data_IF_930634023556
#
_entry.id   IF_930634023556
#
_cell.length_a   1.000
_cell.length_b   1.000
_cell.length_c   1.000
_cell.angle_alpha   90.00
_cell.angle_beta   90.00
_cell.angle_gamma   90.00
#
_symmetry.space_group_name_H-M   'P 1'
#
loop_
_entity.id
_entity.type
_entity.pdbx_description
1 polymer ?
#
# COMPACT_ATOMS: atom_id res chain seq x y z
N UNK A 1 -63.07 54.86 33.24
CA UNK A 1 -61.88 55.35 32.79
C UNK A 1 -60.85 54.87 33.08
N UNK A 2 -59.65 54.46 32.14
CA UNK A 2 -58.17 53.90 31.73
C UNK A 2 -57.70 53.06 32.91
N UNK A 3 -57.08 51.96 32.48
CA UNK A 3 -56.04 51.58 32.29
C UNK A 3 -55.67 49.97 31.53
N UNK A 4 -56.03 49.53 30.42
CA UNK A 4 -54.21 48.81 29.86
C UNK A 4 -53.71 47.61 30.50
N UNK A 5 -53.60 46.38 29.83
CA UNK A 5 -52.86 45.76 29.05
C UNK A 5 -51.53 45.28 29.59
N UNK A 6 -51.76 43.91 29.57
CA UNK A 6 -50.23 43.42 28.72
C UNK A 6 -50.16 41.59 28.86
N UNK A 7 -49.69 41.45 27.97
CA UNK A 7 -49.78 40.04 27.20
C UNK A 7 -48.08 39.64 27.28
N UNK A 8 -48.30 37.85 27.57
CA UNK A 8 -46.67 37.43 27.27
C UNK A 8 -46.50 36.34 26.63
N UNK A 9 -46.65 36.74 25.16
CA UNK A 9 -46.06 35.94 23.98
C UNK A 9 -44.14 35.91 24.01
N UNK A 10 -43.80 34.05 24.46
CA UNK A 10 -43.23 33.42 24.91
C UNK A 10 -42.83 32.97 23.21
N UNK A 11 -41.54 33.96 23.05
CA UNK A 11 -40.93 33.58 21.79
C UNK A 11 -39.70 31.97 21.99
N UNK A 12 -40.29 31.34 21.47
CA UNK A 12 -39.21 29.94 21.52
C UNK A 12 -38.57 30.18 20.14
N UNK A 13 -37.53 30.26 20.69
CA UNK A 13 -36.37 30.14 19.23
C UNK A 13 -35.92 28.74 19.09
N UNK A 14 -35.78 28.47 17.53
CA UNK A 14 -35.03 27.33 17.23
C UNK A 14 -33.29 27.29 17.14
N UNK A 15 -33.03 26.69 17.85
CA UNK A 15 -31.72 26.77 17.96
C UNK A 15 -30.92 26.10 16.72
N UNK A 16 -30.76 26.53 15.35
CA UNK A 16 -30.40 25.60 14.17
C UNK A 16 -28.59 25.01 15.09
N UNK A 17 -28.94 23.77 14.75
CA UNK A 17 -27.54 22.96 14.51
C UNK A 17 -26.73 22.88 13.65
N UNK A 18 -26.30 24.08 12.87
CA UNK A 18 -25.50 23.54 11.54
C UNK A 18 -24.04 22.75 11.89
N UNK A 19 -24.74 21.47 11.65
CA UNK A 19 -23.55 20.45 11.11
C UNK A 19 -22.47 20.60 10.01
N UNK A 20 -21.16 21.41 10.57
CA UNK A 20 -20.47 21.44 9.59
C UNK A 20 -19.89 20.27 9.02
N UNK A 21 -20.22 20.08 7.72
CA UNK A 21 -19.98 18.80 7.25
C UNK A 21 -18.69 19.33 6.67
N UNK A 22 -17.64 18.68 7.37
CA UNK A 22 -16.08 18.91 7.04
C UNK A 22 -16.04 17.61 5.94
N UNK A 23 -16.14 18.20 4.37
CA UNK A 23 -16.26 17.58 3.25
C UNK A 23 -14.05 17.41 3.48
N UNK A 24 -14.05 16.32 3.13
CA UNK A 24 -12.62 16.42 3.09
C UNK A 24 -12.00 16.80 1.36
N UNK A 25 -11.40 17.36 1.41
CA UNK A 25 -11.03 17.59 0.04
C UNK A 25 -10.26 16.77 -0.42
N UNK A 26 -10.38 16.10 -1.73
CA UNK A 26 -9.50 14.56 -1.99
C UNK A 26 -8.18 15.48 -2.59
N UNK A 27 -7.29 14.84 -1.50
CA UNK A 27 -5.59 15.13 -2.16
C UNK A 27 -5.70 15.23 -3.63
N UNK A 28 -4.76 16.86 -3.66
CA UNK A 28 -4.37 16.76 -5.07
C UNK A 28 -3.70 16.08 -5.80
N UNK A 29 -3.86 14.82 -6.77
CA UNK A 29 -2.88 13.96 -7.44
C UNK A 29 -1.74 14.99 -8.19
N UNK A 30 -0.59 13.55 -7.21
CA UNK A 30 1.00 14.34 -7.47
C UNK A 30 1.54 13.96 -8.52
N UNK A 31 2.33 14.48 -9.18
CA UNK A 31 2.98 13.89 -10.66
C UNK A 31 4.33 13.33 -9.90
N UNK A 32 4.31 12.14 -10.76
CA UNK A 32 5.77 11.51 -10.61
C UNK A 32 7.24 11.52 -11.68
N UNK A 33 7.66 11.58 -11.54
CA UNK A 33 8.94 11.83 -12.59
C UNK A 33 10.23 10.80 -12.25
N UNK A 34 11.04 10.10 -13.69
CA UNK A 34 12.00 9.71 -13.45
C UNK A 34 13.15 10.37 -12.65
N UNK A 35 13.54 9.40 -11.87
CA UNK A 35 14.45 10.17 -11.10
C UNK A 35 16.21 10.30 -11.44
N UNK A 36 16.95 10.44 -10.72
CA UNK A 36 18.32 10.52 -11.11
C UNK A 36 19.33 9.16 -11.18
N UNK A 37 18.39 8.35 -10.17
CA UNK A 37 19.00 7.06 -10.00
C UNK A 37 18.72 5.90 -11.38
N UNK A 38 19.91 5.52 -11.64
CA UNK A 38 19.73 4.38 -12.66
C UNK A 38 18.85 3.27 -11.78
N UNK A 39 17.66 2.45 -12.56
CA UNK A 39 16.52 1.66 -11.85
C UNK A 39 17.57 0.57 -11.78
N UNK A 40 17.37 0.04 -10.61
CA UNK A 40 17.86 -1.59 -9.86
C UNK A 40 17.26 -2.46 -10.71
N UNK A 41 17.26 -2.81 -12.29
CA UNK A 41 16.38 -3.71 -12.64
C UNK A 41 16.87 -4.88 -12.92
N UNK A 42 16.19 -6.27 -13.14
CA UNK A 42 16.98 -7.17 -14.07
C UNK A 42 15.64 -7.53 -15.17
N UNK A 43 15.84 -8.22 -16.27
CA UNK A 43 14.90 -8.67 -17.24
C UNK A 43 14.63 -10.45 -16.98
N UNK A 44 13.33 -10.93 -16.41
CA UNK A 44 13.15 -11.92 -16.36
C UNK A 44 11.58 -12.38 -17.18
N UNK A 45 12.05 -13.72 -17.29
CA UNK A 45 10.77 -14.36 -18.29
C UNK A 45 9.83 -15.12 -17.62
N UNK A 46 8.79 -14.22 -17.50
CA UNK A 46 7.63 -14.61 -16.57
C UNK A 46 6.49 -14.94 -17.32
N UNK A 47 5.48 -15.78 -16.44
CA UNK A 47 3.83 -15.87 -17.58
C UNK A 47 3.42 -15.31 -16.24
N UNK A 48 2.06 -14.91 -16.27
CA UNK A 48 0.89 -14.51 -15.20
C UNK A 48 -0.25 -15.49 -16.12
N UNK A 49 -0.68 -16.08 -15.07
CA UNK A 49 -1.62 -17.33 -15.11
C UNK A 49 -1.62 -18.36 -16.22
N UNK A 50 -2.69 -17.98 -17.70
CA UNK A 50 -2.65 -18.72 -18.50
C UNK A 50 -1.82 -18.01 -19.78
N UNK A 51 -1.24 -16.97 -19.95
CA UNK A 51 -0.84 -16.07 -20.88
C UNK A 51 0.77 -17.06 -21.13
N UNK A 52 0.95 -16.50 -22.57
CA UNK A 52 1.93 -17.08 -22.92
C UNK A 52 3.25 -15.94 -21.93
N UNK A 53 4.99 -16.56 -21.58
CA UNK A 53 5.85 -16.00 -21.18
C UNK A 53 6.35 -14.79 -21.79
N UNK A 54 6.59 -13.79 -21.20
CA UNK A 54 7.28 -12.67 -22.02
C UNK A 54 8.22 -12.09 -21.15
N UNK A 55 8.79 -11.56 -21.84
CA UNK A 55 10.21 -10.77 -20.95
C UNK A 55 9.55 -9.18 -19.78
N UNK A 56 10.03 -9.05 -18.17
CA UNK A 56 9.30 -8.52 -17.55
C UNK A 56 10.50 -7.96 -17.00
N UNK A 57 10.68 -6.27 -16.86
CA UNK A 57 11.31 -6.07 -16.42
C UNK A 57 11.36 -5.58 -14.63
N UNK A 58 12.13 -6.34 -13.85
CA UNK A 58 11.45 -5.95 -12.23
C UNK A 58 12.50 -5.65 -11.78
N UNK A 59 12.34 -5.26 -10.54
CA UNK A 59 13.23 -4.37 -9.18
C UNK A 59 13.07 -2.87 -9.19
N UNK A 60 13.47 -2.24 -8.36
CA UNK A 60 13.08 -0.49 -7.90
C UNK A 60 13.72 0.16 -9.04
N UNK A 61 12.69 1.24 -9.33
CA UNK A 61 12.58 2.61 -10.10
C UNK A 61 13.16 3.53 -9.26
N UNK A 62 14.20 4.29 -9.44
CA UNK A 62 14.25 5.91 -8.90
C UNK A 62 12.85 6.42 -9.42
N UNK A 63 12.77 6.97 -8.72
CA UNK A 63 11.42 8.32 -8.91
C UNK A 63 11.71 9.46 -8.69
N UNK A 64 10.77 10.81 -8.73
CA UNK A 64 10.60 12.26 -8.10
C UNK A 64 9.59 12.67 -8.41
N UNK A 65 9.04 13.42 -6.89
CA UNK A 65 8.01 14.17 -7.09
C UNK A 65 7.85 15.58 -7.70
N UNK A 66 9.02 15.96 -8.35
CA UNK A 66 9.67 17.27 -8.65
C UNK A 66 10.23 16.60 -10.26
N UNK A 67 9.62 17.50 -11.15
CA UNK A 67 10.39 17.83 -12.53
C UNK A 67 12.03 18.05 -12.47
N UNK A 68 12.26 18.53 -11.14
CA UNK A 68 13.88 18.87 -10.83
C UNK A 68 14.74 17.66 -10.35
N UNK A 69 13.68 16.48 -10.29
CA UNK A 69 14.76 15.52 -9.70
C UNK A 69 15.25 15.36 -8.56
N UNK A 70 14.93 16.78 -7.51
CA UNK A 70 15.67 17.44 -6.53
C UNK A 70 15.83 15.82 -4.87
N UNK A 71 14.84 15.12 -5.19
CA UNK A 71 14.92 14.50 -4.43
C UNK A 71 14.52 13.26 -4.83
N UNK A 72 14.84 12.33 -5.62
CA UNK A 72 14.74 10.78 -6.07
C UNK A 72 14.53 9.78 -4.45
N UNK A 73 14.02 9.11 -4.85
CA UNK A 73 13.76 7.79 -4.17
C UNK A 73 13.23 6.34 -4.86
N UNK A 74 13.47 5.57 -4.19
CA UNK A 74 12.66 4.08 -4.55
C UNK A 74 11.61 3.49 -4.66
N UNK A 75 10.95 2.99 -5.69
CA UNK A 75 9.79 2.58 -5.52
C UNK A 75 9.50 1.10 -6.27
N UNK A 76 8.72 0.10 -5.88
CA UNK A 76 8.70 -1.27 -6.64
C UNK A 76 7.24 -0.60 -7.08
N UNK A 77 7.15 -1.70 -8.13
CA UNK A 77 5.79 -1.68 -9.05
C UNK A 77 4.71 -2.74 -8.06
N UNK A 78 3.06 -2.05 -7.93
CA UNK A 78 2.63 -2.92 -7.53
C UNK A 78 1.12 -3.75 -8.38
N UNK A 79 1.70 -2.84 -9.37
CA UNK A 79 0.76 -3.08 -10.94
C UNK A 79 1.68 -4.27 -12.00
N UNK A 80 1.86 -5.27 -11.88
CA UNK A 80 2.72 -6.14 -13.00
C UNK A 80 2.36 -5.72 -14.35
N UNK A 81 0.86 -5.58 -14.39
CA UNK A 81 0.52 -5.77 -15.90
C UNK A 81 0.43 -4.71 -16.15
N UNK A 82 0.54 -3.70 -15.84
CA UNK A 82 0.93 -2.31 -16.52
C UNK A 82 1.90 -1.83 -16.79
N UNK A 83 2.54 -0.52 -17.83
CA UNK A 83 3.61 -0.50 -17.86
C UNK A 83 4.03 0.91 -17.14
N UNK A 84 5.29 1.12 -16.59
CA UNK A 84 5.77 2.55 -16.10
C UNK A 84 5.48 3.86 -17.14
N UNK A 85 4.37 4.81 -16.92
CA UNK A 85 4.26 5.64 -17.37
C UNK A 85 4.52 7.44 -17.21
N UNK A 86 5.77 7.78 -17.33
CA UNK A 86 6.20 8.79 -16.17
C UNK A 86 6.99 9.91 -17.36
N UNK A 87 6.08 11.32 -17.40
CA UNK A 87 5.73 11.72 -16.06
C UNK A 87 3.96 11.68 -16.31
N UNK A 88 3.33 10.84 -14.84
CA UNK A 88 2.18 11.06 -14.62
C UNK A 88 1.52 11.19 -13.44
N UNK A 89 0.30 11.56 -13.59
CA UNK A 89 -0.68 12.18 -12.20
C UNK A 89 -0.71 10.73 -11.27
N UNK A 90 -0.70 11.12 -10.20
CA UNK A 90 -0.21 9.85 -9.11
C UNK A 90 -1.89 10.61 -7.60
N UNK A 91 -2.47 9.55 -7.21
CA UNK A 91 -3.06 9.81 -5.95
C UNK A 91 -2.54 9.10 -4.89
N UNK A 92 -2.45 9.55 -3.73
CA UNK A 92 -1.45 9.37 -2.91
C UNK A 92 -2.46 8.72 -1.60
N UNK A 93 -1.80 7.50 -1.06
CA UNK A 93 -2.46 6.55 -0.32
C UNK A 93 -2.02 6.08 1.14
N UNK A 94 -2.13 6.03 2.42
CA UNK A 94 -1.26 4.40 3.13
C UNK A 94 -1.23 3.28 2.49
N UNK A 95 -0.25 2.46 2.55
CA UNK A 95 -0.28 0.86 2.05
C UNK A 95 -1.86 0.29 2.96
N UNK A 96 -1.18 0.61 4.17
CA UNK A 96 -2.54 -0.02 5.13
C UNK A 96 -4.15 0.16 4.10
N UNK A 97 -4.56 1.79 3.54
CA UNK A 97 -5.93 1.90 3.65
C UNK A 97 -6.25 1.66 1.88
N UNK A 98 -4.59 1.56 1.33
CA UNK A 98 -4.99 0.83 -0.39
C UNK A 98 -5.35 -0.82 -0.18
N UNK A 99 -4.70 -1.19 0.35
CA UNK A 99 -5.18 -2.70 1.13
C UNK A 99 -6.27 -3.21 0.49
N UNK A 100 -6.70 -2.30 2.50
CA UNK A 100 -7.80 -2.73 3.64
C UNK A 100 -8.92 -2.36 2.84
N UNK A 101 -8.98 -1.07 2.00
CA UNK A 101 -10.04 -0.30 1.09
C UNK A 101 -10.89 1.11 1.36
N UNK A 102 -10.49 1.73 2.48
CA UNK A 102 -10.47 2.36 3.10
C UNK A 102 -9.88 4.01 1.93
N UNK A 103 -8.83 3.74 1.33
CA UNK A 103 -8.52 5.15 0.43
C UNK A 103 -9.06 4.51 -1.06
N UNK A 104 -9.34 5.72 -2.07
CA UNK A 104 -8.69 6.00 -2.91
C UNK A 104 -7.68 6.13 -4.46
N UNK A 105 -7.31 5.40 -4.95
CA UNK A 105 -7.68 4.12 -5.26
C UNK A 105 -7.46 2.89 -4.30
N UNK A 106 -8.38 1.99 -4.16
CA UNK A 106 -7.82 0.98 -3.47
C UNK A 106 -7.20 -0.60 -4.73
N UNK A 107 -6.90 -1.41 -3.75
CA UNK A 107 -6.37 -2.66 -4.32
C UNK A 107 -7.23 -3.41 -4.88
N UNK A 108 -8.25 -3.53 -4.55
CA UNK A 108 -9.86 -3.97 -4.97
C UNK A 108 -10.00 -3.62 -6.20
N UNK A 109 -9.72 -2.08 -6.52
CA UNK A 109 -9.83 -1.12 -7.76
C UNK A 109 -8.54 -1.87 -8.66
N UNK A 110 -8.36 -1.85 -8.40
CA UNK A 110 -6.63 -2.15 -9.51
C UNK A 110 -7.09 -3.33 -9.67
N UNK A 111 -7.00 -4.97 -8.90
CA UNK A 111 -7.54 -5.43 -9.68
C UNK A 111 -8.89 -6.50 -9.92
N UNK A 112 -9.69 -5.24 -10.15
CA UNK A 112 -11.29 -4.92 -11.10
C UNK A 112 -10.67 -4.12 -12.86
N UNK A 113 -9.91 -3.58 -12.56
CA UNK A 113 -9.09 -3.01 -13.75
C UNK A 113 -8.57 -4.03 -14.69
N UNK A 114 -8.84 -3.58 -16.33
CA UNK A 114 -8.23 -4.77 -17.31
C UNK A 114 -6.31 -4.22 -16.74
N UNK A 115 -5.87 -5.33 -17.24
CA UNK A 115 -5.86 -6.80 -17.20
C UNK A 115 -6.56 -7.80 -16.56
N UNK A 116 -6.45 -7.27 -15.49
CA UNK A 116 -6.87 -8.42 -14.02
C UNK A 116 -7.69 -9.90 -14.65
N UNK A 117 -8.98 -8.20 -14.80
CA UNK A 117 -10.19 -9.15 -14.97
C UNK A 117 -10.75 -10.12 -16.31
N UNK A 118 -9.01 -9.96 -16.97
CA UNK A 118 -9.47 -10.86 -18.30
C UNK A 118 -9.36 -12.24 -17.98
N UNK A 119 -10.11 -13.41 -19.07
CA UNK A 119 -9.78 -14.93 -18.45
C UNK A 119 -8.59 -15.49 -18.36
N UNK A 120 -7.73 -15.12 -19.35
CA UNK A 120 -6.46 -15.19 -19.06
C UNK A 120 -5.36 -15.09 -17.65
N UNK A 121 -5.61 -14.21 -17.27
CA UNK A 121 -5.74 -13.62 -15.53
C UNK A 121 -5.78 -14.56 -14.87
N UNK A 122 -7.34 -14.40 -14.64
CA UNK A 122 -8.24 -14.63 -13.66
C UNK A 122 -8.76 -16.10 -14.23
N UNK A 123 -8.62 -17.02 -14.45
CA UNK A 123 -9.71 -18.07 -15.04
C UNK A 123 -10.04 -19.19 -13.84
N UNK A 124 -10.53 -19.08 -12.68
CA UNK A 124 -11.49 -19.00 -12.02
C UNK A 124 -11.05 -20.48 -11.26
N UNK A 125 -9.75 -20.98 -11.81
CA UNK A 125 -9.16 -21.94 -11.37
C UNK A 125 -8.50 -21.57 -10.23
N UNK A 126 -8.18 -22.00 -9.00
CA UNK A 126 -7.03 -21.84 -7.99
C UNK A 126 -5.53 -21.78 -8.43
N UNK A 127 -5.15 -22.92 -9.15
CA UNK A 127 -3.79 -23.34 -9.20
C UNK A 127 -2.92 -22.26 -10.43
N UNK A 128 -4.06 -21.73 -11.60
CA UNK A 128 -3.45 -20.89 -12.52
C UNK A 128 -3.82 -19.45 -12.44
N UNK A 129 -4.42 -19.04 -11.24
CA UNK A 129 -5.28 -17.55 -11.22
C UNK A 129 -3.85 -16.48 -10.18
N UNK A 130 -3.69 -15.50 -11.53
CA UNK A 130 -3.47 -14.45 -11.10
C UNK A 130 -4.02 -13.37 -10.92
N UNK A 131 -4.98 -12.68 -9.52
CA UNK A 131 -5.60 -12.17 -8.86
C UNK A 131 -5.66 -11.61 -7.76
N UNK A 132 -6.94 -11.05 -7.20
CA UNK A 132 -7.43 -10.29 -6.22
C UNK A 132 -7.35 -11.48 -5.15
N UNK A 133 -6.39 -10.80 -4.12
CA UNK A 133 -6.38 -12.09 -2.57
C UNK A 133 -7.79 -11.96 -2.14
N UNK A 134 -8.42 -12.67 -1.46
CA UNK A 134 -9.12 -12.26 -0.73
C UNK A 134 -9.24 -11.93 0.74
N UNK A 135 -7.66 -12.52 1.42
CA UNK A 135 -7.63 -12.70 2.39
C UNK A 135 -6.30 -10.91 2.32
N UNK A 136 -7.01 -10.09 3.06
CA UNK A 136 -6.44 -8.40 2.41
C UNK A 136 -5.73 -8.26 3.70
N UNK A 137 -5.77 -8.53 4.65
CA UNK A 137 -5.00 -9.04 5.67
C UNK A 137 -3.52 -9.57 5.81
N UNK A 138 -3.55 -10.58 5.38
CA UNK A 138 -2.39 -11.22 4.81
C UNK A 138 -1.96 -10.68 3.94
N UNK A 139 -2.32 -10.31 3.05
CA UNK A 139 -1.15 -9.39 1.83
C UNK A 139 -0.85 -8.30 2.64
N UNK A 140 -1.23 -7.44 3.42
CA UNK A 140 -0.73 -6.51 4.29
C UNK A 140 0.62 -7.02 4.97
N UNK A 141 -0.06 -8.02 5.48
CA UNK A 141 0.81 -8.31 6.83
C UNK A 141 2.47 -8.69 6.02
N UNK A 142 2.15 -9.40 4.79
CA UNK A 142 3.44 -10.04 4.37
C UNK A 142 4.00 -8.99 3.62
N UNK A 143 4.00 -8.26 3.20
CA UNK A 143 4.06 -7.00 2.64
C UNK A 143 4.94 -6.29 3.52
N UNK A 144 4.31 -6.02 5.08
CA UNK A 144 4.93 -5.36 5.90
C UNK A 144 6.26 -6.08 6.07
N UNK A 145 6.17 -7.41 6.51
CA UNK A 145 7.11 -8.37 6.82
C UNK A 145 8.29 -8.25 6.21
N UNK A 146 7.99 -8.38 4.76
CA UNK A 146 8.88 -8.78 3.73
C UNK A 146 9.80 -7.59 3.46
N UNK A 147 9.17 -5.89 3.37
CA UNK A 147 9.72 -4.98 3.16
C UNK A 147 10.50 -4.67 4.68
N UNK A 148 10.38 -4.69 6.17
CA UNK A 148 10.86 -4.49 6.72
C UNK A 148 12.30 -5.54 7.39
N UNK A 149 12.25 -6.08 6.59
CA UNK A 149 13.53 -7.51 6.56
C UNK A 149 14.37 -6.88 5.62
N UNK A 150 13.89 -7.11 4.36
CA UNK A 150 14.43 -7.45 3.18
C UNK A 150 14.57 -5.79 1.87
N UNK A 151 14.19 -4.90 2.36
CA UNK A 151 13.85 -3.91 1.63
C UNK A 151 15.48 -3.52 1.53
N UNK A 152 16.40 -3.34 2.28
CA UNK A 152 17.70 -2.51 2.14
C UNK A 152 18.49 -3.73 1.69
N UNK A 153 18.51 -5.10 1.75
CA UNK A 153 19.12 -6.09 1.01
C UNK A 153 18.87 -5.87 -0.39
N UNK A 154 17.16 -5.42 -0.30
CA UNK A 154 16.94 -6.01 -2.29
C UNK A 154 17.28 -4.40 -2.99
N UNK A 155 18.01 -3.14 -1.88
CA UNK A 155 18.76 -2.39 -2.82
C UNK A 155 19.83 -2.42 -2.77
N UNK A 156 20.71 -3.73 -2.68
CA UNK A 156 22.19 -3.95 -2.78
C UNK A 156 22.29 -4.60 -4.23
N UNK A 157 21.84 -5.02 -5.13
CA UNK A 157 21.86 -5.72 -6.02
C UNK A 157 20.96 -5.97 -7.57
N UNK A 158 20.64 -5.42 -8.71
CA UNK A 158 19.77 -5.79 -9.61
C UNK A 158 19.08 -7.19 -9.55
N UNK A 159 19.87 -8.05 -8.98
CA UNK A 159 19.32 -9.39 -9.14
C UNK A 159 18.08 -10.06 -7.72
N UNK A 160 18.73 -8.77 -6.36
CA UNK A 160 18.33 -8.70 -5.23
C UNK A 160 16.89 -8.00 -5.37
N UNK A 161 16.99 -6.99 -6.20
CA UNK A 161 15.72 -6.07 -6.29
C UNK A 161 14.66 -6.67 -7.66
N UNK A 162 14.92 -7.73 -7.94
CA UNK A 162 13.90 -7.86 -9.15
C UNK A 162 13.30 -9.09 -8.34
N UNK A 163 13.99 -9.87 -7.29
CA UNK A 163 13.83 -11.17 -6.83
C UNK A 163 12.47 -10.32 -5.64
N UNK A 164 12.63 -9.59 -4.94
CA UNK A 164 12.03 -8.10 -3.88
C UNK A 164 10.95 -8.06 -4.69
N UNK A 165 10.87 -7.44 -6.36
CA UNK A 165 9.72 -7.18 -6.98
C UNK A 165 9.11 -8.36 -6.94
N UNK A 166 9.39 -9.50 -7.47
CA UNK A 166 8.81 -10.71 -7.96
C UNK A 166 7.49 -11.13 -6.59
N UNK A 167 8.62 -11.18 -5.66
CA UNK A 167 8.31 -11.72 -3.93
C UNK A 167 6.60 -10.88 -3.67
N UNK A 168 7.20 -9.14 -3.75
CA UNK A 168 5.95 -8.28 -3.63
C UNK A 168 4.66 -8.74 -4.62
N UNK A 169 4.98 -9.17 -5.91
CA UNK A 169 3.74 -9.83 -7.36
C UNK A 169 3.25 -10.65 -6.69
N UNK A 170 3.85 -12.00 -6.17
CA UNK A 170 3.19 -13.48 -5.72
C UNK A 170 2.65 -12.88 -4.57
N UNK A 171 2.91 -12.23 -3.50
CA UNK A 171 1.99 -11.85 -2.29
C UNK A 171 0.51 -10.93 -2.58
N UNK A 172 0.71 -10.25 -3.53
CA UNK A 172 -0.09 -9.40 -3.91
C UNK A 172 -1.27 -10.09 -5.29
N UNK A 173 -0.55 -11.24 -5.63
CA UNK A 173 -1.55 -11.67 -6.85
C UNK A 173 -2.03 -12.93 -6.42
N UNK A 174 -1.02 -14.03 -5.73
CA UNK A 174 -1.26 -15.31 -5.48
C UNK A 174 -1.72 -15.75 -4.14
N UNK A 175 -2.38 -16.86 -4.12
CA UNK A 175 -2.64 -17.59 -2.53
C UNK A 175 -1.20 -17.91 -2.14
N UNK A 176 -1.52 -17.91 -0.86
CA UNK A 176 -0.20 -18.53 0.04
C UNK A 176 0.10 -19.93 0.17
N UNK A 177 -0.65 -20.41 -0.53
CA UNK A 177 -0.29 -21.85 -1.13
C UNK A 177 0.68 -22.18 -2.24
N UNK A 178 0.26 -21.10 -3.10
CA UNK A 178 1.58 -20.73 -4.67
C UNK A 178 2.24 -19.86 -4.15
N UNK A 179 2.51 -19.75 -3.32
CA UNK A 179 4.03 -19.08 -3.13
C UNK A 179 5.57 -19.43 -3.36
N UNK A 180 5.70 -19.56 -4.31
CA UNK A 180 6.79 -20.46 -5.20
C UNK A 180 6.92 -19.20 -6.44
N UNK A 181 8.16 -19.87 -7.24
CA UNK A 181 8.70 -19.69 -8.27
C UNK A 181 8.15 -20.14 -10.00
N UNK A 182 7.73 -21.25 -9.67
CA UNK A 182 7.58 -22.12 -10.75
C UNK A 182 5.37 -22.51 -10.31
N UNK A 183 5.19 -22.24 -9.36
CA UNK A 183 3.92 -22.45 -8.83
C UNK A 183 2.76 -21.32 -9.21
N UNK A 184 1.43 -21.57 -9.01
CA UNK A 184 0.58 -20.62 -9.14
C UNK A 184 0.19 -19.59 -10.45
N UNK A 185 -0.32 -18.75 -10.12
CA UNK A 185 -0.77 -17.94 -11.89
C UNK A 185 0.76 -17.19 -12.58
N UNK A 186 1.71 -16.71 -11.02
CA UNK A 186 2.48 -16.04 -11.33
C UNK A 186 4.03 -16.92 -11.31
N UNK A 187 4.58 -17.06 -12.66
CA UNK A 187 5.49 -18.25 -12.66
C UNK A 187 7.03 -17.15 -13.50
N UNK A 188 8.00 -17.69 -12.83
CA UNK A 188 9.45 -17.74 -13.32
C UNK A 188 9.27 -18.35 -14.50
N UNK A 189 9.62 -18.62 -15.82
CA UNK A 189 9.87 -19.55 -16.86
C UNK A 189 11.11 -19.09 -17.30
N UNK A 190 12.13 -18.56 -16.39
CA UNK A 190 13.86 -18.31 -17.31
C UNK A 190 14.51 -19.54 -16.23
N UNK A 191 15.73 -19.29 -16.35
CA UNK A 191 16.83 -20.40 -16.16
C UNK A 191 17.62 -19.15 -15.27
N UNK A 192 17.67 -18.21 -14.75
CA UNK A 192 18.67 -17.51 -14.13
C UNK A 192 18.67 -17.93 -12.41
N UNK A 193 19.59 -19.14 -12.31
CA UNK A 193 19.68 -19.51 -11.31
C UNK A 193 19.56 -18.50 -9.74
N UNK A 194 20.32 -17.37 -10.00
CA UNK A 194 20.62 -16.64 -9.02
C UNK A 194 18.96 -15.90 -8.81
N UNK A 195 18.40 -15.14 -9.61
CA UNK A 195 17.33 -14.64 -9.13
C UNK A 195 15.96 -15.36 -8.91
N UNK A 196 16.07 -16.63 -9.12
CA UNK A 196 15.02 -17.66 -8.50
C UNK A 196 15.32 -18.36 -6.90
N UNK A 197 16.64 -18.41 -7.12
CA UNK A 197 17.58 -18.56 -5.85
C UNK A 197 17.17 -17.39 -4.55
N UNK A 198 17.04 -15.86 -5.10
CA UNK A 198 17.00 -14.91 -4.31
C UNK A 198 15.42 -15.24 -3.98
N UNK A 199 14.33 -14.90 -4.89
CA UNK A 199 12.70 -14.99 -5.48
C UNK A 199 12.52 -16.14 -4.11
N UNK A 200 12.94 -17.57 -4.22
CA UNK A 200 12.30 -18.33 -3.32
C UNK A 200 13.00 -18.56 -1.78
N UNK A 201 13.78 -17.68 -1.99
CA UNK A 201 14.43 -17.32 -0.55
C UNK A 201 13.34 -16.31 -0.01
N UNK A 202 13.15 -15.60 -0.27
CA UNK A 202 11.98 -14.17 0.30
C UNK A 202 10.81 -14.45 0.51
N UNK A 203 10.45 -14.89 -0.77
CA UNK A 203 9.12 -16.01 -0.20
C UNK A 203 8.72 -16.78 0.58
N UNK A 204 10.05 -17.87 0.92
CA UNK A 204 9.84 -18.61 2.02
C UNK A 204 10.30 -18.15 3.78
N UNK A 205 10.94 -17.00 3.67
CA UNK A 205 10.75 -16.14 4.70
C UNK A 205 9.60 -15.77 5.26
N UNK A 206 8.85 -14.97 4.11
CA UNK A 206 7.64 -14.42 4.37
C UNK A 206 6.27 -15.27 4.51
N UNK A 207 6.18 -16.52 4.16
CA UNK A 207 5.32 -17.97 4.85
C UNK A 207 6.17 -18.04 5.94
N UNK A 208 7.00 -18.26 6.22
CA UNK A 208 7.58 -19.29 7.31
C UNK A 208 7.70 -18.16 9.02
N UNK A 209 7.91 -16.82 8.30
CA UNK A 209 7.85 -16.16 9.41
C UNK A 209 7.93 -15.94 10.86
N UNK A 210 7.06 -16.91 11.73
CA UNK A 210 6.74 -17.46 12.47
C UNK A 210 8.14 -18.15 13.49
N UNK A 211 9.14 -18.34 12.51
CA UNK A 211 10.14 -19.23 12.86
C UNK A 211 10.99 -18.73 12.71
N UNK A 212 11.66 -17.37 12.83
CA UNK A 212 13.24 -17.02 12.93
C UNK A 212 13.65 -17.13 11.36
N UNK A 213 12.63 -16.89 9.99
CA UNK A 213 12.90 -17.49 8.77
C UNK A 213 14.03 -16.27 8.10
N UNK A 214 13.62 -15.51 8.83
CA UNK A 214 14.54 -13.99 8.26
C UNK A 214 15.98 -14.16 8.56
N UNK A 215 16.70 -15.03 9.54
CA UNK A 215 18.22 -15.09 10.33
C UNK A 215 18.95 -15.85 8.99
N UNK A 216 18.51 -16.43 8.12
CA UNK A 216 19.40 -17.07 7.06
C UNK A 216 18.36 -17.00 5.77
N UNK A 217 18.57 -15.85 4.78
CA UNK A 217 17.70 -15.80 3.91
C UNK A 217 19.08 -15.65 2.53
N UNK A 218 19.12 -16.74 2.10
CA UNK A 218 20.25 -16.88 1.21
C UNK A 218 21.86 -16.72 1.53
N UNK A 219 22.05 -17.50 2.58
CA UNK A 219 23.09 -16.61 3.73
C UNK A 219 23.39 -15.13 3.82
N UNK A 220 22.08 -14.10 3.80
CA UNK A 220 22.32 -13.25 4.70
C UNK A 220 21.77 -13.03 5.89
N UNK A 221 21.99 -12.89 6.79
CA UNK A 221 21.06 -12.58 8.11
C UNK A 221 20.07 -11.73 7.85
N UNK A 222 19.01 -11.62 7.53
CA UNK A 222 17.81 -10.52 7.56
C UNK A 222 16.89 -10.12 8.80
N UNK A 223 17.54 -10.79 9.88
CA UNK A 223 16.66 -10.89 11.12
C UNK A 223 16.24 -9.07 11.48
N UNK A 224 17.22 -8.56 11.49
CA UNK A 224 16.96 -6.91 11.79
C UNK A 224 15.59 -6.34 11.16
N UNK A 225 14.55 -6.16 11.97
CA UNK A 225 13.44 -5.17 11.44
C UNK A 225 13.58 -3.81 11.22
N UNK A 226 13.02 -3.20 10.18
CA UNK A 226 13.40 -1.70 10.31
C UNK A 226 11.57 -1.51 10.13
N UNK A 227 11.60 -0.38 11.15
CA UNK A 227 9.96 0.11 10.47
C UNK A 227 9.91 1.20 9.75
N UNK A 228 8.86 1.14 8.51
CA UNK A 228 9.00 1.83 7.20
C UNK A 228 7.79 2.97 7.63
N UNK A 229 7.48 3.93 6.96
CA UNK A 229 6.53 4.45 6.82
C UNK A 229 5.77 4.23 5.16
N UNK A 230 4.69 3.73 4.46
CA UNK A 230 4.55 2.95 3.00
C UNK A 230 3.56 4.10 2.49
N UNK A 231 4.09 4.17 1.73
CA UNK A 231 3.01 5.17 0.89
C UNK A 231 3.00 4.49 -0.98
N UNK A 232 1.28 4.58 -0.92
CA UNK A 232 1.61 3.86 -2.24
C UNK A 232 0.46 5.37 -3.44
N UNK A 233 1.59 5.21 -4.39
CA UNK A 233 1.16 5.95 -4.92
C UNK A 233 0.89 5.61 -6.50
N UNK A 234 -0.83 5.30 -6.15
CA UNK A 234 -2.02 4.86 -7.36
C UNK A 234 -2.33 5.81 -8.66
N UNK A 235 -1.74 5.23 -10.01
CA UNK A 235 -2.12 6.20 -11.13
C UNK A 235 -3.64 6.72 -11.07
N UNK A 236 -3.46 8.14 -11.96
CA UNK A 236 -4.83 8.97 -11.82
C UNK A 236 -4.74 9.51 -13.31
N UNK A 237 -5.75 8.32 -14.59
CA UNK A 237 -6.76 7.21 -13.20
C UNK A 237 -5.92 5.71 -13.40
N UNK A 238 -6.45 5.08 -13.00
CA UNK A 238 -6.18 3.75 -12.62
C UNK A 238 -5.94 3.02 -13.73
N UNK A 239 -4.69 2.46 -14.13
CA UNK A 239 -4.48 1.79 -15.15
C UNK A 239 -3.67 2.45 -16.44
N UNK A 240 -3.89 3.50 -16.03
CA UNK A 240 -2.79 4.51 -16.94
C UNK A 240 -1.33 4.64 -17.00
N UNK A 241 -0.69 3.87 -15.70
CA UNK A 241 0.50 3.68 -15.53
C UNK A 241 0.19 2.84 -13.89
N UNK A 242 1.49 2.11 -13.82
CA UNK A 242 1.73 1.21 -12.83
C UNK A 242 1.82 2.18 -11.84
N UNK A 243 0.92 1.50 -10.77
CA UNK A 243 0.99 1.65 -9.22
C UNK A 243 2.06 1.46 -8.61
N UNK A 244 2.54 2.58 -7.71
CA UNK A 244 3.82 1.98 -6.93
C UNK A 244 4.11 2.16 -5.56
N UNK A 245 4.66 1.18 -5.16
CA UNK A 245 4.80 1.45 -3.40
C UNK A 245 6.44 2.24 -2.88
N UNK A 246 6.13 3.21 -2.63
CA UNK A 246 7.31 3.89 -1.67
C UNK A 246 7.74 3.31 -0.43
N UNK A 247 8.91 3.41 0.34
CA UNK A 247 8.69 3.13 1.48
C UNK A 247 10.30 4.46 2.16
N UNK A 248 9.86 4.96 3.45
CA UNK A 248 10.53 5.75 4.03
C UNK A 248 10.86 5.06 5.81
N UNK A 249 12.08 5.33 6.47
CA UNK A 249 12.36 5.10 7.57
C UNK A 249 11.23 5.90 8.42
N UNK A 250 10.66 5.11 9.25
CA UNK A 250 10.36 6.21 10.49
C UNK A 250 10.77 6.98 11.31
N UNK A 251 10.57 8.00 11.34
CA UNK A 251 11.30 9.25 12.01
C UNK A 251 10.71 9.45 13.91
N UNK A 252 10.66 8.12 14.38
CA UNK A 252 10.82 8.60 15.80
C UNK A 252 10.33 7.13 16.63
N UNK A 253 10.92 6.46 17.29
CA UNK A 253 11.36 5.45 18.32
C UNK A 253 9.51 4.81 18.61
N UNK A 254 9.29 4.02 17.93
CA UNK A 254 7.45 3.25 18.58
C UNK A 254 7.02 3.94 18.40
N UNK A 255 5.90 3.50 16.98
CA UNK A 255 4.52 3.48 16.57
C UNK A 255 3.92 1.81 17.02
N UNK A 256 3.27 1.93 17.61
CA UNK A 256 2.51 0.59 17.93
C UNK A 256 1.79 0.08 16.50
N UNK A 257 2.22 -1.33 16.85
CA UNK A 257 1.40 -2.46 16.24
C UNK A 257 -0.59 -2.32 15.64
N UNK A 258 -0.68 -3.08 15.14
CA UNK A 258 -1.32 -2.50 13.83
C UNK A 258 -2.82 -2.70 14.49
N UNK A 259 -3.24 -3.05 15.96
CA UNK A 259 -4.45 -3.18 16.52
C UNK A 259 -4.36 -1.49 16.79
N UNK A 260 -3.42 -0.41 16.87
CA UNK A 260 -3.88 0.34 17.77
C UNK A 260 -4.03 2.17 17.14
N UNK A 261 -4.30 1.77 15.46
CA UNK A 261 -4.88 2.73 14.55
C UNK A 261 -6.66 2.64 15.06
N UNK A 262 -6.72 1.50 16.24
CA UNK A 262 -8.43 1.62 15.53
C UNK A 262 -9.17 2.62 16.89
N UNK A 263 -8.35 3.25 17.82
CA UNK A 263 -8.55 3.95 19.11
C UNK A 263 -8.22 5.01 19.19
N UNK A 264 -7.50 5.78 18.40
CA UNK A 264 -6.63 7.00 18.15
C UNK A 264 -7.68 8.22 17.71
N UNK A 265 -8.76 7.31 16.52
CA UNK A 265 -9.70 7.92 16.38
C UNK A 265 -11.03 8.19 17.10
N UNK A 266 -11.37 7.98 18.41
CA UNK A 266 -12.46 8.12 19.27
C UNK A 266 -11.71 8.62 20.48
N UNK A 267 -10.49 8.98 20.74
CA UNK A 267 -9.83 9.45 22.20
C UNK A 267 -10.29 10.92 22.06
N UNK A 268 -9.72 11.50 20.51
CA UNK A 268 -9.88 13.15 20.33
C UNK A 268 -11.30 13.68 20.49
N UNK A 269 -12.56 12.66 20.34
CA UNK A 269 -13.84 13.75 20.43
C UNK A 269 -14.89 13.58 21.57
N UNK A 270 -14.01 12.72 22.83
CA UNK A 270 -14.87 12.66 23.80
C UNK A 270 -13.98 14.00 25.05
N UNK A 271 -13.18 14.59 24.79
CA UNK A 271 -12.58 15.59 25.89
C UNK A 271 -13.87 16.99 25.73
N UNK A 272 -14.24 17.16 24.87
CA UNK A 272 -14.99 18.56 24.70
C UNK A 272 -16.10 18.51 25.38
N UNK A 273 -16.60 17.69 25.65
CA UNK A 273 -18.01 17.19 26.16
C UNK A 273 -18.29 17.49 27.85
N UNK A 274 -16.93 17.97 28.14
CA UNK A 274 -16.30 17.91 29.67
C UNK A 274 -16.56 18.82 30.37
N UNK A 275 -17.20 20.11 30.37
CA UNK A 275 -16.67 21.66 31.17
C UNK A 275 -17.39 22.47 30.89
N UNK A 276 -18.73 22.03 31.05
CA UNK A 276 -19.91 23.05 31.70
C UNK A 276 -20.87 22.56 32.83
N UNK A 277 -20.53 23.16 34.04
CA UNK A 277 -21.03 23.58 35.15
C UNK A 277 -20.32 24.69 36.04
N UNK A 278 -21.47 25.56 36.30
CA UNK A 278 -21.12 26.90 37.13
C UNK A 278 -21.34 26.29 38.68
N UNK A 279 -20.49 27.26 39.31
CA UNK A 279 -20.49 27.31 40.84
C UNK A 279 -20.69 29.16 40.94
N UNK A 280 -21.45 29.56 40.89
CA UNK A 280 -21.68 31.14 41.40
C UNK A 280 -21.02 31.70 42.42
N UNK A 281 -20.91 32.85 42.43
CA UNK A 281 -20.01 34.19 43.15
C UNK A 281 -21.34 34.86 44.01
N UNK A 282 -21.34 35.12 45.58
CA UNK A 282 -21.87 36.10 46.12
C UNK A 282 -23.32 36.46 46.42
N UNK A 283 -23.80 36.13 47.53
CA UNK A 283 -23.90 37.28 48.98
C UNK A 283 -23.84 36.87 50.09
#
# INVERSE_FOLDING_TARGET
MTHATTAFQRFFAPLLLTAAACVALPAAAQSLYWGTGSGKTESERLKFGTTTSRDVSLGAMSVSTSSTKANSFWVYCLDPLNGANLPSAYTTTSLSNFITGSGTPTYTALFSATPYTSSSYNTGSSSTQYGLQANKTTVLNNLVELYSHAYEDSLKTAQKSAAFQYAIWSILGESESNYGIDVGGLRDTDSDSGFRTQAAAYLSAVTSAANNAWGNVNNVDLSARTNYTYQVFASSPLGGSQTFLAVSKATGGKVSEPASLALVGIAALGVIAGRRRKSKSAA
#
